data_IF_427577896911
#
_entry.id   IF_427577896911
#
_cell.length_a   1.000
_cell.length_b   1.000
_cell.length_c   1.000
_cell.angle_alpha   90.00
_cell.angle_beta   90.00
_cell.angle_gamma   90.00
#
_symmetry.space_group_name_H-M   'P 1'
#
loop_
_entity.id
_entity.type
_entity.pdbx_description
1 polymer ?
#
# COMPACT_ATOMS: atom_id res chain seq x y z
N UNK A 1 60.88 -9.81 30.99
CA UNK A 1 59.80 -10.97 30.84
C UNK A 1 58.60 -10.91 31.14
N UNK A 2 57.53 -10.31 30.77
CA UNK A 2 56.11 -10.38 31.11
C UNK A 2 54.88 -9.29 30.99
N UNK A 3 54.55 -9.18 29.70
CA UNK A 3 53.53 -8.43 28.90
C UNK A 3 52.59 -7.91 30.04
N UNK A 4 51.74 -6.59 29.42
CA UNK A 4 50.63 -6.36 29.67
C UNK A 4 49.23 -7.20 29.92
N UNK A 5 48.43 -7.22 30.73
CA UNK A 5 46.79 -7.75 30.31
C UNK A 5 46.22 -6.61 29.88
N UNK A 6 45.50 -6.67 28.54
CA UNK A 6 45.02 -5.71 28.14
C UNK A 6 43.17 -6.63 28.20
N UNK A 7 42.77 -6.02 29.40
CA UNK A 7 41.33 -6.74 29.51
C UNK A 7 40.54 -5.60 28.28
N UNK A 8 40.05 -6.24 27.46
CA UNK A 8 39.17 -5.58 26.39
C UNK A 8 37.66 -6.09 26.48
N UNK A 9 37.17 -4.78 27.50
CA UNK A 9 34.97 -4.99 27.98
C UNK A 9 35.13 -4.87 27.07
N UNK A 10 34.21 -5.90 25.85
CA UNK A 10 33.42 -5.72 24.74
C UNK A 10 31.98 -5.76 25.40
N UNK A 11 31.19 -4.87 25.82
CA UNK A 11 30.49 -4.66 26.37
C UNK A 11 29.43 -5.22 24.75
N UNK A 12 28.43 -6.19 24.60
CA UNK A 12 27.70 -6.78 23.95
C UNK A 12 26.63 -5.89 23.83
N UNK A 13 25.93 -4.60 23.30
CA UNK A 13 24.88 -4.28 23.14
C UNK A 13 23.75 -5.14 22.43
N UNK A 14 23.39 -6.38 22.86
CA UNK A 14 21.95 -6.85 22.53
C UNK A 14 20.79 -5.77 22.89
N UNK A 15 20.97 -5.27 21.21
CA UNK A 15 19.62 -4.33 20.83
C UNK A 15 18.52 -5.74 20.93
N UNK A 16 17.50 -5.60 21.76
CA UNK A 16 16.53 -6.26 21.50
C UNK A 16 15.47 -5.07 21.13
N UNK A 17 15.62 -5.14 19.68
CA UNK A 17 14.62 -4.18 19.08
C UNK A 17 13.77 -5.52 19.14
N UNK A 18 12.07 -4.86 20.00
CA UNK A 18 11.31 -5.79 19.90
C UNK A 18 10.90 -6.61 18.08
N UNK A 19 10.99 -7.78 18.47
CA UNK A 19 10.08 -8.54 17.30
C UNK A 19 9.26 -8.16 17.28
N UNK A 20 8.88 -7.21 16.49
CA UNK A 20 6.84 -6.93 16.18
C UNK A 20 6.78 -8.38 15.39
N UNK A 21 6.07 -8.59 16.33
CA UNK A 21 5.28 -10.10 15.56
C UNK A 21 4.74 -9.40 14.27
N UNK A 22 5.31 -9.23 12.92
CA UNK A 22 5.45 -9.02 11.78
C UNK A 22 3.54 -9.47 11.47
N UNK A 23 2.36 -8.10 11.09
CA UNK A 23 1.28 -8.83 11.01
C UNK A 23 1.67 -9.32 9.42
N UNK A 24 1.68 -9.88 9.12
CA UNK A 24 1.85 -10.71 7.51
C UNK A 24 0.76 -10.53 6.86
N UNK A 25 -0.18 -10.04 7.39
CA UNK A 25 -1.82 -9.41 6.07
C UNK A 25 -1.60 -7.97 6.16
N UNK A 26 -0.56 -7.28 6.08
CA UNK A 26 -0.74 -6.03 6.38
C UNK A 26 0.00 -5.09 5.14
N UNK A 27 -0.31 -3.94 4.89
CA UNK A 27 0.35 -3.37 3.31
C UNK A 27 1.48 -3.40 4.20
N UNK A 28 1.39 -2.43 4.72
CA UNK A 28 3.16 -1.92 5.38
C UNK A 28 4.56 -3.01 5.65
N UNK A 29 3.54 -4.67 6.11
CA UNK A 29 4.08 -5.76 6.12
C UNK A 29 4.85 -6.04 4.42
N UNK A 30 3.93 -5.94 3.28
CA UNK A 30 4.22 -6.38 2.29
C UNK A 30 4.96 -4.82 1.07
N UNK A 31 5.01 -3.98 1.80
CA UNK A 31 5.70 -2.49 1.20
C UNK A 31 7.07 -2.82 2.03
N UNK A 32 6.99 -3.20 2.88
CA UNK A 32 8.43 -3.25 3.48
C UNK A 32 9.55 -3.72 2.41
N UNK A 33 9.39 -4.98 2.22
CA UNK A 33 10.14 -5.70 1.34
C UNK A 33 9.18 -5.90 0.15
N UNK A 34 8.37 -5.44 -1.18
CA UNK A 34 7.71 -5.56 -1.67
C UNK A 34 8.12 -6.40 -2.56
N UNK A 35 9.74 -6.28 -3.30
CA UNK A 35 9.77 -7.22 -4.47
C UNK A 35 10.15 -8.95 -4.17
N UNK A 36 10.06 -8.97 -2.76
CA UNK A 36 10.02 -10.44 -2.27
C UNK A 36 8.21 -10.93 -2.65
N UNK A 37 7.47 -10.21 -2.81
CA UNK A 37 6.13 -10.30 -3.07
C UNK A 37 5.75 -10.16 -4.66
N UNK A 38 5.90 -9.66 -5.35
CA UNK A 38 5.94 -9.36 -6.44
C UNK A 38 5.92 -10.78 -7.40
N UNK A 39 4.43 -10.90 -8.16
CA UNK A 39 3.92 -11.98 -9.37
C UNK A 39 3.37 -13.30 -7.89
N UNK A 40 3.58 -13.10 -6.45
CA UNK A 40 2.67 -13.78 -5.66
C UNK A 40 1.28 -13.43 -5.41
N UNK A 41 0.52 -14.27 -4.69
CA UNK A 41 -0.75 -14.12 -4.30
C UNK A 41 -0.54 -13.80 -2.83
N UNK A 42 -1.25 -12.69 -2.43
CA UNK A 42 -0.88 -12.15 -0.96
C UNK A 42 -2.33 -12.31 -0.65
N UNK A 43 -2.21 -11.96 0.97
CA UNK A 43 -3.50 -12.14 1.82
C UNK A 43 -3.25 -10.78 2.28
N UNK A 44 -4.70 -10.32 2.17
CA UNK A 44 -4.40 -8.74 3.01
C UNK A 44 -5.90 -8.64 4.32
N UNK A 45 -5.73 -8.12 5.06
CA UNK A 45 -6.52 -7.89 6.31
C UNK A 45 -6.87 -6.04 6.39
N UNK A 46 -7.67 -6.57 5.76
CA UNK A 46 -8.91 -5.26 5.36
C UNK A 46 -9.73 -4.49 6.46
N UNK A 47 -9.29 -3.29 6.71
CA UNK A 47 -10.78 -2.60 7.60
C UNK A 47 -11.55 -1.67 6.76
N UNK A 48 -10.85 -1.16 5.68
CA UNK A 48 -12.05 -0.64 4.74
C UNK A 48 -11.19 -0.38 3.44
N UNK A 49 -11.92 0.48 2.37
CA UNK A 49 -11.42 0.51 1.42
C UNK A 49 -11.92 2.21 1.18
N UNK A 50 -10.77 2.94 0.44
CA UNK A 50 -11.10 4.43 -0.04
C UNK A 50 -11.03 4.02 -1.71
N UNK A 51 -12.41 4.56 -2.41
CA UNK A 51 -12.07 5.25 -3.95
C UNK A 51 -10.80 6.01 -4.45
N UNK A 52 -9.80 5.89 -5.58
CA UNK A 52 -8.91 6.65 -5.52
C UNK A 52 -9.26 7.24 -6.59
N UNK A 53 -9.38 9.13 -5.91
CA UNK A 53 -10.05 9.97 -7.09
C UNK A 53 -9.28 10.55 -8.53
N UNK A 54 -8.77 9.86 -9.21
CA UNK A 54 -8.22 9.78 -10.67
C UNK A 54 -8.93 8.99 -11.50
N UNK A 55 -8.63 9.53 -12.57
CA UNK A 55 -9.14 8.79 -14.26
C UNK A 55 -8.17 7.80 -14.12
N UNK A 56 -8.68 6.16 -13.90
CA UNK A 56 -7.98 5.34 -14.92
C UNK A 56 -7.26 5.23 -16.19
N UNK A 57 -5.93 4.89 -16.14
CA UNK A 57 -5.66 4.80 -18.12
C UNK A 57 -6.35 3.83 -18.86
N UNK A 58 -6.97 2.71 -18.06
CA UNK A 58 -7.96 1.89 -18.70
C UNK A 58 -9.41 1.67 -17.74
N UNK A 59 -10.39 1.97 -18.69
CA UNK A 59 -11.46 1.87 -18.01
C UNK A 59 -12.21 1.08 -17.37
N UNK A 60 -11.46 -0.13 -17.58
CA UNK A 60 -11.98 -1.14 -17.35
C UNK A 60 -11.48 -1.55 -16.08
N UNK A 61 -10.92 -1.00 -15.27
CA UNK A 61 -10.23 -1.18 -13.74
C UNK A 61 -11.12 0.18 -12.96
N UNK A 62 -10.99 0.33 -12.13
CA UNK A 62 -10.89 1.56 -11.20
C UNK A 62 -10.40 0.69 -9.54
N UNK A 63 -9.71 1.71 -9.36
CA UNK A 63 -8.60 1.60 -8.00
C UNK A 63 -9.47 1.95 -6.77
N UNK A 64 -8.48 1.33 -5.60
CA UNK A 64 -9.20 1.71 -4.39
C UNK A 64 -7.62 1.70 -3.55
N UNK A 65 -7.64 2.37 -3.05
CA UNK A 65 -7.02 2.26 -1.47
C UNK A 65 -7.40 1.34 -0.49
N UNK A 66 -6.93 0.08 -0.07
CA UNK A 66 -6.63 -0.72 0.50
C UNK A 66 -6.57 -0.58 2.02
N UNK A 67 -7.11 0.09 2.78
CA UNK A 67 -6.90 0.07 4.33
C UNK A 67 -6.36 -0.92 5.29
N UNK A 68 -5.17 -1.77 5.61
CA UNK A 68 -5.21 -2.57 6.07
C UNK A 68 -5.07 -2.43 7.98
N UNK A 69 -5.18 -3.61 8.35
CA UNK A 69 -5.35 -3.45 9.93
C UNK A 69 -4.37 -5.04 10.57
N UNK A 70 -3.83 -4.48 11.27
CA UNK A 70 -3.13 -5.51 11.72
C UNK A 70 -4.00 -6.34 12.91
N UNK A 71 -4.52 -7.06 13.05
CA UNK A 71 -5.72 -7.94 13.98
C UNK A 71 -5.31 -7.78 15.23
N UNK A 72 -3.95 -8.27 15.55
CA UNK A 72 -3.27 -8.94 16.62
C UNK A 72 -2.92 -7.90 17.60
N UNK A 73 -2.79 -6.76 16.97
CA UNK A 73 -2.82 -5.34 17.67
C UNK A 73 -3.42 -4.18 17.59
N UNK A 74 -4.14 -4.45 16.94
CA UNK A 74 -5.58 -3.77 16.37
C UNK A 74 -5.17 -2.52 15.88
N UNK A 75 -4.21 -2.37 15.19
CA UNK A 75 -3.83 -0.91 15.10
C UNK A 75 -3.62 -1.04 13.09
N UNK A 76 -3.79 0.49 12.59
CA UNK A 76 -3.28 0.40 11.09
C UNK A 76 -2.58 -0.12 10.55
N UNK A 77 -2.61 -1.08 9.71
CA UNK A 77 -1.48 -2.09 8.94
C UNK A 77 -1.35 -0.79 7.86
N UNK A 78 -1.51 0.16 7.60
CA UNK A 78 -1.10 0.83 6.19
C UNK A 78 -2.09 0.76 5.19
N UNK A 79 -1.69 1.71 4.42
CA UNK A 79 -2.55 1.49 2.63
C UNK A 79 -1.38 0.61 1.81
N UNK A 80 -2.54 0.05 0.61
CA UNK A 80 -2.07 -0.42 -0.77
C UNK A 80 -3.34 -0.53 -2.01
N UNK A 81 -2.62 -0.07 -2.79
CA UNK A 81 -3.02 0.41 -4.31
C UNK A 81 -4.38 -0.96 -4.38
N UNK A 82 -5.36 -1.41 -4.64
CA UNK A 82 -6.07 -2.12 -5.25
C UNK A 82 -6.55 -2.02 -6.93
N UNK A 83 -6.45 -2.88 -7.67
CA UNK A 83 -7.08 -2.86 -8.75
C UNK A 83 -8.56 -3.77 -8.61
N UNK A 84 -9.61 -3.64 -9.28
CA UNK A 84 -10.91 -4.69 -9.24
C UNK A 84 -11.30 -3.90 -10.66
N UNK A 85 -12.31 -4.36 -10.98
CA UNK A 85 -12.98 -4.38 -12.21
C UNK A 85 -13.89 -3.37 -12.01
N UNK A 86 -13.92 -2.16 -13.47
CA UNK A 86 -14.68 -1.17 -12.90
C UNK A 86 -16.89 -1.36 -12.58
N UNK A 87 -16.76 -3.11 -13.69
CA UNK A 87 -18.05 -3.69 -13.48
C UNK A 87 -18.80 -4.08 -11.79
N UNK A 88 -17.37 -4.45 -10.80
CA UNK A 88 -17.51 -4.70 -9.74
C UNK A 88 -17.36 -3.82 -8.69
N UNK A 89 -16.78 -2.54 -8.82
CA UNK A 89 -16.04 -1.76 -8.37
C UNK A 89 -17.37 -1.29 -7.24
N UNK A 90 -18.13 -0.97 -7.24
CA UNK A 90 -19.64 -1.15 -6.58
C UNK A 90 -20.28 -1.88 -5.08
N UNK A 91 -19.91 -2.97 -6.17
CA UNK A 91 -20.10 -4.40 -5.33
C UNK A 91 -18.72 -4.51 -4.17
N UNK A 92 -17.68 -3.93 -4.81
CA UNK A 92 -16.20 -4.37 -3.46
C UNK A 92 -16.46 -2.97 -2.46
N UNK A 93 -16.70 -2.16 -3.11
CA UNK A 93 -16.77 -0.84 -1.60
C UNK A 93 -17.58 -1.10 -0.76
N UNK A 94 -19.17 -1.98 -1.19
CA UNK A 94 -19.74 -2.56 -0.02
C UNK A 94 -19.39 -3.55 0.72
N UNK A 95 -18.59 -4.64 0.06
CA UNK A 95 -18.32 -6.01 0.68
C UNK A 95 -16.93 -5.35 1.87
N UNK A 96 -16.37 -4.19 1.77
CA UNK A 96 -15.09 -3.91 2.31
C UNK A 96 -15.68 -2.77 3.25
N UNK A 97 -16.61 -2.01 2.92
CA UNK A 97 -17.19 -0.69 3.40
C UNK A 97 -15.94 0.34 3.15
N UNK A 98 -16.73 2.00 3.08
CA UNK A 98 -16.01 3.24 3.02
C UNK A 98 -15.03 3.66 4.29
N UNK A 99 -15.67 3.27 5.46
CA UNK A 99 -15.72 4.30 6.53
C UNK A 99 -14.76 2.86 7.48
N UNK A 100 -14.00 3.51 8.81
CA UNK A 100 -13.45 2.47 9.95
C UNK A 100 -14.59 2.34 10.84
N UNK A 101 -15.66 2.00 10.33
CA UNK A 101 -17.24 2.22 11.86
C UNK A 101 -16.64 0.54 11.99
N UNK A 102 -15.57 -0.13 11.73
CA UNK A 102 -15.61 -1.18 12.96
C UNK A 102 -16.01 -2.40 12.49
N UNK A 103 -17.33 -2.60 11.29
CA UNK A 103 -17.96 -3.32 10.91
C UNK A 103 -17.47 -4.58 10.23
N UNK A 104 -16.18 -4.63 10.06
CA UNK A 104 -15.68 -5.91 9.27
C UNK A 104 -14.58 -6.66 9.50
N UNK A 105 -13.81 -6.57 10.58
CA UNK A 105 -12.62 -6.67 11.37
C UNK A 105 -11.79 -8.47 11.13
N UNK A 106 -12.94 -8.65 10.33
CA UNK A 106 -12.57 -10.66 9.87
C UNK A 106 -12.50 -10.10 8.36
N UNK A 107 -12.71 -9.37 7.68
CA UNK A 107 -12.64 -9.20 5.81
C UNK A 107 -11.03 -9.58 5.10
N UNK A 108 -10.86 -10.84 4.40
CA UNK A 108 -9.35 -10.59 3.52
C UNK A 108 -9.77 -10.87 1.92
N UNK A 109 -8.70 -9.64 1.99
CA UNK A 109 -8.65 -9.53 0.66
C UNK A 109 -7.20 -10.35 0.03
N UNK A 110 -7.98 -10.74 -0.91
CA UNK A 110 -6.84 -11.77 -1.93
C UNK A 110 -6.72 -11.40 -3.22
N UNK A 111 -5.26 -10.98 -3.63
CA UNK A 111 -4.86 -10.97 -5.17
C UNK A 111 -3.44 -11.12 -5.13
N UNK A 112 -2.85 -10.77 -6.63
CA UNK A 112 -1.86 -10.80 -7.10
C UNK A 112 -0.79 -9.71 -6.83
N UNK A 113 0.13 -9.51 -5.96
CA UNK A 113 1.07 -8.76 -6.01
C UNK A 113 1.73 -7.99 -6.80
N UNK A 114 1.20 -6.85 -7.57
CA UNK A 114 1.99 -6.39 -8.79
C UNK A 114 2.86 -4.94 -8.37
N UNK A 115 4.33 -4.47 -9.47
CA UNK A 115 4.76 -3.84 -9.28
C UNK A 115 4.33 -2.87 -10.40
N UNK A 116 2.89 -1.79 -10.52
CA UNK A 116 2.01 -1.37 -11.32
C UNK A 116 2.79 0.05 -12.30
N UNK A 117 4.63 -0.14 -12.17
CA UNK A 117 5.13 0.83 -13.04
C UNK A 117 5.50 2.11 -12.13
N UNK A 118 6.52 2.46 -12.58
CA UNK A 118 7.44 3.58 -12.57
C UNK A 118 8.50 4.07 -13.68
N UNK A 119 8.49 4.88 -14.51
CA UNK A 119 9.69 5.09 -15.39
C UNK A 119 11.08 5.26 -14.76
N UNK A 120 11.89 4.49 -15.45
CA UNK A 120 13.03 4.24 -14.86
C UNK A 120 14.01 5.41 -14.41
N UNK A 121 13.93 5.27 -12.91
CA UNK A 121 14.29 6.43 -11.78
C UNK A 121 13.27 6.68 -10.68
N UNK A 122 12.06 6.28 -11.32
CA UNK A 122 10.89 6.94 -10.48
C UNK A 122 10.18 5.99 -9.42
N UNK A 123 9.74 6.63 -8.14
CA UNK A 123 9.02 5.12 -7.62
C UNK A 123 8.36 3.83 -7.91
N UNK A 124 8.46 3.16 -7.91
CA UNK A 124 7.44 1.88 -8.53
C UNK A 124 6.14 1.82 -7.35
N UNK A 125 5.28 1.86 -8.17
CA UNK A 125 3.82 1.71 -7.25
C UNK A 125 3.85 0.53 -7.10
N UNK A 126 3.49 0.01 -5.69
CA UNK A 126 3.11 -1.75 -5.62
C UNK A 126 1.57 -2.12 -5.62
N UNK A 127 0.82 -2.48 -5.89
CA UNK A 127 -0.47 -2.96 -5.92
C UNK A 127 -1.29 -4.31 -5.88
N UNK A 128 -2.44 -4.52 -5.55
CA UNK A 128 -3.14 -5.49 -5.22
C UNK A 128 -3.84 -6.05 -6.28
N UNK A 129 -3.63 -6.68 -7.70
CA UNK A 129 -4.76 -6.96 -8.83
C UNK A 129 -5.45 -8.33 -8.32
N UNK A 130 -6.90 -7.80 -7.90
CA UNK A 130 -7.79 -8.59 -7.58
C UNK A 130 -8.49 -9.46 -9.18
N UNK A 131 -8.45 -9.04 -10.10
CA UNK A 131 -8.80 -9.70 -11.66
C UNK A 131 -7.98 -10.54 -11.96
N UNK A 132 -6.91 -10.51 -11.81
CA UNK A 132 -5.03 -11.23 -12.43
C UNK A 132 -4.92 -10.89 -14.40
N UNK A 133 -6.01 -9.90 -14.50
CA UNK A 133 -5.81 -9.53 -15.88
C UNK A 133 -4.86 -8.18 -15.80
N UNK A 134 -4.99 -7.65 -14.73
CA UNK A 134 -3.81 -6.33 -15.22
C UNK A 134 -2.63 -6.67 -15.41
N UNK A 135 -1.41 -7.82 -15.20
CA UNK A 135 -0.58 -8.42 -14.88
C UNK A 135 -0.55 -8.14 -16.22
N UNK A 136 -1.12 -9.17 -17.09
CA UNK A 136 -1.45 -9.35 -19.08
C UNK A 136 -1.15 -7.96 -19.56
N UNK A 137 -1.39 -6.56 -19.09
CA UNK A 137 -1.51 -5.67 -19.43
C UNK A 137 -0.02 -5.04 -19.23
N UNK A 138 0.43 -5.39 -18.18
CA UNK A 138 1.39 -4.68 -17.23
C UNK A 138 2.96 -5.32 -18.18
N UNK A 139 2.69 -6.19 -18.45
CA UNK A 139 3.90 -7.28 -19.16
C UNK A 139 3.70 -7.18 -20.53
N UNK A 140 2.78 -6.50 -21.36
CA UNK A 140 2.53 -5.91 -22.88
C UNK A 140 2.84 -4.87 -23.17
N UNK A 141 3.11 -4.01 -21.85
CA UNK A 141 3.39 -2.43 -21.70
C UNK A 141 1.99 -1.53 -22.00
N UNK A 142 0.86 -2.00 -22.28
CA UNK A 142 -0.40 -1.87 -23.08
C UNK A 142 -0.88 -0.88 -21.36
N UNK A 143 -0.32 -0.64 -20.03
CA UNK A 143 -0.87 -0.42 -18.81
C UNK A 143 0.16 -0.04 -18.25
N UNK A 144 0.54 1.59 -17.31
CA UNK A 144 1.48 2.14 -17.07
C UNK A 144 0.50 3.29 -15.72
N UNK A 145 0.39 2.57 -14.64
CA UNK A 145 -0.01 4.07 -13.44
C UNK A 145 0.99 5.47 -13.52
N UNK A 146 0.39 6.40 -13.50
CA UNK A 146 0.77 7.41 -13.21
C UNK A 146 2.32 7.35 -12.05
N UNK A 147 2.72 7.60 -11.98
CA UNK A 147 3.92 8.18 -10.96
C UNK A 147 3.31 9.14 -10.16
N UNK A 148 2.96 8.46 -8.79
CA UNK A 148 2.35 9.38 -7.58
C UNK A 148 2.99 10.58 -7.20
N UNK A 149 2.26 12.00 -7.52
CA UNK A 149 2.84 12.80 -7.41
C UNK A 149 3.54 12.90 -5.43
N UNK A 150 5.37 13.42 -5.39
CA UNK A 150 5.98 13.09 -4.22
C UNK A 150 5.08 13.64 -2.65
N UNK A 151 3.86 14.37 -3.26
CA UNK A 151 3.11 15.53 -1.89
C UNK A 151 2.43 14.73 -1.69
N UNK A 152 1.71 14.59 -0.12
CA UNK A 152 0.44 14.42 0.05
C UNK A 152 -0.21 15.75 0.27
N UNK A 153 -1.19 15.97 -0.61
CA UNK A 153 -2.46 16.77 -0.60
C UNK A 153 -2.00 18.46 -1.21
N UNK A 154 -2.03 18.73 -2.39
CA UNK A 154 -2.20 20.11 -2.58
C UNK A 154 -3.35 20.12 -3.48
N UNK A 155 -4.95 20.49 -3.45
CA UNK A 155 -6.13 20.92 -4.18
C UNK A 155 -5.49 22.29 -4.70
N UNK A 156 -4.70 21.64 -5.65
CA UNK A 156 -4.60 22.66 -7.58
C UNK A 156 -6.49 23.04 -7.61
N UNK A 157 -7.00 23.67 -7.14
CA UNK A 157 -8.14 24.61 -7.01
C UNK A 157 -8.33 25.87 -7.45
N UNK A 158 -8.14 27.03 -8.34
CA UNK A 158 -7.57 28.16 -8.42
C UNK A 158 -8.99 28.50 -7.52
N UNK A 159 -8.24 29.64 -6.40
CA UNK A 159 -8.68 30.44 -4.92
C UNK A 159 -9.16 31.63 -6.05
N UNK A 160 -10.66 31.53 -5.61
CA UNK A 160 -11.10 33.03 -6.33
C UNK A 160 -10.14 34.44 -6.08
N UNK A 161 -9.89 34.97 -6.09
CA UNK A 161 -9.71 36.24 -5.64
C UNK A 161 -10.59 37.02 -5.25
N UNK A 162 -10.15 36.97 -3.92
CA UNK A 162 -11.23 38.34 -3.43
C UNK A 162 -10.39 39.51 -3.33
N UNK A 163 -11.04 40.69 -4.21
CA UNK A 163 -10.94 41.98 -4.65
C UNK A 163 -11.16 42.96 -3.91
N UNK A 164 -10.63 43.85 -3.49
CA UNK A 164 -10.43 44.81 -2.12
C UNK A 164 -11.59 45.48 -2.02
N UNK A 165 -12.88 45.23 -0.82
CA UNK A 165 -13.54 46.05 -0.30
C UNK A 165 -13.08 47.94 -0.37
N UNK A 166 -13.82 48.79 -0.77
CA UNK A 166 -13.26 50.19 -0.76
C UNK A 166 -14.49 50.27 0.63
#
# INVERSE_FOLDING_TARGET
MKSPLITLTIVLLAATAPLRAESKHTAEYFLTTPQDFVNQIVSLDVAFVKPVHWVSPNPDFQFFHAMTIDRTDKKPGGGILVAVKAADASAFARKYGTDFDGKNDSTILKGLFLAGGGEKGRMKIYLVDTTGELKALFDAGEFALPAEPADGGEQSGPRPHKGPQQ
#
